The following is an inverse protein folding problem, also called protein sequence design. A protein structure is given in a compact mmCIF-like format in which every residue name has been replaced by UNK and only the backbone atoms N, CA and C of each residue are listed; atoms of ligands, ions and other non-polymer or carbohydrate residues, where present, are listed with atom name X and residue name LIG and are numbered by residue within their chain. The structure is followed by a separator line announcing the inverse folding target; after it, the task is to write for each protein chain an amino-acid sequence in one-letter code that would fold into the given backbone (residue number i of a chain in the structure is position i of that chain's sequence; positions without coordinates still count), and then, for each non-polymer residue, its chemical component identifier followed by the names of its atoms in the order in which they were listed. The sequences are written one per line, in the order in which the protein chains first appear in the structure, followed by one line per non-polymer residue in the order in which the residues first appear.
data_IF_761359185668
#
_entry.id   IF_761359185668
#
_cell.length_a   1.000
_cell.length_b   1.000
_cell.length_c   1.000
_cell.angle_alpha   90.00
_cell.angle_beta   90.00
_cell.angle_gamma   90.00
#
_symmetry.space_group_name_H-M   'P 1'
#
loop_
_entity.id
_entity.type
_entity.pdbx_description
1 polymer ?
#
# COMPACT_ATOMS: atom_id res chain seq x y z
N UNK A 1 14.41 28.84 -22.77
CA UNK A 1 13.23 28.60 -23.40
C UNK A 1 12.11 29.77 -22.83
N UNK A 2 12.06 30.53 -23.77
CA UNK A 2 10.58 31.63 -23.92
C UNK A 2 9.31 30.98 -24.79
N UNK A 3 8.44 30.86 -23.57
CA UNK A 3 7.34 30.23 -24.19
C UNK A 3 6.35 31.30 -25.06
N UNK A 4 5.86 30.77 -26.13
CA UNK A 4 5.40 31.54 -26.99
C UNK A 4 3.94 32.16 -25.79
N UNK A 5 3.37 33.38 -26.22
CA UNK A 5 1.81 33.91 -25.94
C UNK A 5 1.03 33.47 -25.79
N UNK A 6 0.86 32.29 -27.26
CA UNK A 6 -0.34 31.00 -27.28
C UNK A 6 -0.09 29.65 -26.37
N UNK A 7 1.21 29.52 -26.01
CA UNK A 7 1.34 28.50 -25.11
C UNK A 7 0.96 28.78 -23.60
N UNK A 8 1.06 29.88 -23.13
CA UNK A 8 0.84 30.61 -21.92
C UNK A 8 -0.53 30.58 -22.17
N UNK A 9 -1.39 31.06 -22.89
CA UNK A 9 -2.82 31.12 -22.92
C UNK A 9 -3.39 29.52 -22.78
N UNK A 10 -2.56 28.64 -22.98
CA UNK A 10 -2.92 27.45 -23.33
C UNK A 10 -2.77 26.72 -21.71
N UNK A 11 -1.61 27.34 -20.79
CA UNK A 11 -1.45 26.33 -19.58
C UNK A 11 -1.91 27.09 -18.27
N UNK A 12 -2.73 28.83 -18.53
CA UNK A 12 -3.68 29.01 -17.70
C UNK A 12 -4.44 28.53 -16.95
N UNK A 13 -5.76 28.54 -17.76
CA UNK A 13 -6.49 27.43 -17.22
C UNK A 13 -6.58 25.94 -16.29
N UNK A 14 -5.34 25.46 -16.80
CA UNK A 14 -4.62 24.41 -16.28
C UNK A 14 -4.04 24.45 -14.98
N UNK A 15 -3.39 25.37 -15.27
CA UNK A 15 -2.62 26.39 -13.77
C UNK A 15 -3.87 26.36 -12.98
N UNK A 16 -5.20 27.56 -13.18
CA UNK A 16 -5.66 28.12 -12.08
C UNK A 16 -6.94 26.81 -11.57
N UNK A 17 -6.75 25.91 -12.31
CA UNK A 17 -7.72 24.72 -11.60
C UNK A 17 -6.69 23.86 -11.14
N UNK A 18 -5.66 23.41 -11.05
CA UNK A 18 -4.85 22.82 -10.17
C UNK A 18 -4.29 24.06 -9.07
N UNK A 19 -4.03 25.50 -8.92
CA UNK A 19 -4.02 26.12 -7.43
C UNK A 19 -5.26 26.07 -6.94
N UNK A 20 -6.53 25.97 -7.41
CA UNK A 20 -8.09 25.63 -6.72
C UNK A 20 -8.32 24.32 -6.21
N UNK A 21 -7.76 23.54 -7.15
CA UNK A 21 -7.58 21.98 -6.68
C UNK A 21 -6.68 21.84 -5.21
N UNK A 22 -5.78 22.48 -5.36
CA UNK A 22 -4.39 21.92 -4.03
C UNK A 22 -4.90 23.46 -3.45
N UNK A 23 -5.79 24.83 -3.08
CA UNK A 23 -6.24 25.28 -2.37
C UNK A 23 -7.10 24.64 -1.75
N UNK A 24 -8.50 24.48 -2.40
CA UNK A 24 -9.56 23.46 -1.77
C UNK A 24 -8.84 22.35 -1.16
N UNK A 25 -7.83 21.44 -1.59
CA UNK A 25 -7.27 20.71 -0.81
C UNK A 25 -6.81 20.83 0.42
N UNK A 26 -5.74 21.61 0.39
CA UNK A 26 -5.21 22.45 1.52
C UNK A 26 -6.53 23.34 2.72
N UNK A 27 -7.21 23.88 1.71
CA UNK A 27 -8.50 24.24 3.11
C UNK A 27 -9.09 22.77 3.37
N UNK A 28 -9.08 22.02 3.15
CA UNK A 28 -10.02 20.49 3.21
C UNK A 28 -9.41 19.82 4.42
N UNK A 29 -7.67 20.09 4.29
CA UNK A 29 -6.65 19.44 5.27
C UNK A 29 -6.99 20.83 6.26
N UNK A 30 -6.99 22.25 6.22
CA UNK A 30 -7.20 22.61 7.50
C UNK A 30 -8.32 22.39 7.99
N UNK A 31 -9.27 22.39 7.77
CA UNK A 31 -10.38 22.18 7.84
C UNK A 31 -10.67 20.59 8.67
N UNK A 32 -10.20 19.53 8.41
CA UNK A 32 -9.91 18.48 8.67
C UNK A 32 -9.11 17.67 10.04
N UNK A 33 -7.99 18.75 9.62
CA UNK A 33 -6.75 18.78 10.79
C UNK A 33 -7.01 19.17 12.05
N UNK A 34 -8.30 20.07 12.19
CA UNK A 34 -8.56 20.62 13.94
C UNK A 34 -9.11 20.10 14.66
N UNK A 35 -9.70 18.85 13.93
CA UNK A 35 -10.30 18.27 15.44
C UNK A 35 -10.06 16.74 15.51
N UNK A 36 -9.72 16.73 16.83
CA UNK A 36 -9.70 15.31 18.00
C UNK A 36 -11.04 14.61 18.05
N UNK A 37 -11.57 13.90 17.46
CA UNK A 37 -12.78 13.22 17.42
C UNK A 37 -12.39 12.13 19.17
N UNK A 38 -12.96 12.66 19.85
CA UNK A 38 -13.39 12.33 21.24
C UNK A 38 -13.84 11.33 21.90
N UNK A 39 -13.56 9.88 22.20
CA UNK A 39 -14.13 8.92 22.84
C UNK A 39 -15.41 8.14 21.85
N UNK A 40 -14.50 7.75 20.69
CA UNK A 40 -15.62 7.45 19.45
C UNK A 40 -16.30 6.35 19.91
N UNK A 41 -15.97 5.52 21.32
CA UNK A 41 -16.89 5.12 21.59
C UNK A 41 -17.86 4.57 22.68
N UNK A 42 -17.79 6.29 23.48
CA UNK A 42 -18.34 6.34 24.49
C UNK A 42 -18.23 5.60 25.90
N UNK A 43 -17.15 5.27 25.63
CA UNK A 43 -16.68 4.90 27.26
C UNK A 43 -16.38 5.26 28.42
N UNK A 44 -16.37 5.06 29.44
CA UNK A 44 -16.04 5.60 30.84
C UNK A 44 -15.03 5.07 31.69
N UNK A 45 -13.84 5.25 30.88
CA UNK A 45 -12.69 4.51 31.06
C UNK A 45 -11.41 6.16 31.53
N UNK A 46 -10.88 5.86 32.70
CA UNK A 46 -9.74 7.20 32.77
C UNK A 46 -8.55 6.73 32.09
N UNK A 47 -8.33 5.13 31.44
CA UNK A 47 -7.17 5.38 30.53
C UNK A 47 -7.92 5.43 28.67
N UNK A 48 -6.53 6.40 28.52
CA UNK A 48 -6.91 6.81 27.11
C UNK A 48 -5.92 6.63 26.39
N UNK A 49 -6.29 6.61 25.23
CA UNK A 49 -5.48 5.98 24.11
C UNK A 49 -5.68 7.25 22.98
N UNK A 50 -4.46 7.69 22.15
CA UNK A 50 -4.68 9.05 21.06
C UNK A 50 -4.35 8.07 19.66
N UNK A 51 -5.52 7.47 18.89
CA UNK A 51 -5.06 7.13 17.61
C UNK A 51 -4.69 8.38 16.35
N UNK A 52 -3.30 8.22 16.02
CA UNK A 52 -2.91 9.58 14.94
C UNK A 52 -3.35 8.29 13.83
N UNK A 53 -3.99 8.44 13.18
CA UNK A 53 -4.40 7.62 11.75
C UNK A 53 -5.66 8.61 11.12
N UNK A 54 -6.45 8.30 10.79
CA UNK A 54 -7.83 8.49 9.79
C UNK A 54 -9.21 8.91 10.21
N UNK A 55 -9.26 10.10 11.00
CA UNK A 55 -10.73 10.24 11.94
C UNK A 55 -12.00 9.82 11.14
N UNK A 56 -11.46 10.05 9.41
CA UNK A 56 -12.68 9.62 8.82
C UNK A 56 -13.43 8.42 9.16
N UNK A 57 -13.08 7.48 9.36
CA UNK A 57 -13.18 6.21 9.69
C UNK A 57 -14.50 6.45 11.04
N UNK A 58 -14.46 7.53 11.30
CA UNK A 58 -15.20 7.67 11.99
C UNK A 58 -16.37 9.08 12.71
N UNK A 59 -16.03 9.81 11.30
CA UNK A 59 -16.82 11.08 11.47
C UNK A 59 -18.07 10.63 10.55
N UNK A 60 -18.23 9.81 9.62
CA UNK A 60 -19.60 9.28 9.21
C UNK A 60 -19.91 8.06 9.76
N UNK A 61 -21.40 8.31 9.47
CA UNK A 61 -22.13 6.83 10.06
C UNK A 61 -22.05 5.96 9.17
N UNK A 62 -21.55 6.09 7.87
CA UNK A 62 -21.67 4.93 6.99
C UNK A 62 -20.24 4.13 6.89
N UNK A 63 -20.22 2.69 7.44
CA UNK A 63 -18.76 2.07 7.74
C UNK A 63 -18.26 2.07 6.52
N UNK A 64 -17.02 2.66 6.14
CA UNK A 64 -15.75 2.73 4.90
C UNK A 64 -15.77 1.11 4.46
N UNK A 65 -16.60 1.51 2.89
CA UNK A 65 -16.53 -0.09 2.18
C UNK A 65 -15.56 -0.26 1.61
N UNK A 66 -14.47 -1.14 2.04
CA UNK A 66 -13.53 -1.94 1.12
C UNK A 66 -12.01 -1.12 1.04
N UNK A 67 -12.30 0.11 2.26
CA UNK A 67 -10.76 0.62 2.14
C UNK A 67 -10.11 0.61 3.13
N UNK A 68 -8.96 -0.22 3.03
CA UNK A 68 -7.96 -0.99 3.85
C UNK A 68 -7.85 -0.51 4.81
N UNK A 69 -7.12 1.41 4.72
CA UNK A 69 -6.72 2.21 5.63
C UNK A 69 -7.79 2.79 6.80
N UNK A 70 -9.08 2.84 6.27
CA UNK A 70 -10.27 3.06 6.87
C UNK A 70 -10.69 1.60 7.92
N UNK A 71 -10.60 0.84 7.39
CA UNK A 71 -11.19 -0.33 7.93
C UNK A 71 -10.34 -0.56 8.89
N UNK A 72 -8.57 -0.52 8.60
CA UNK A 72 -7.58 -0.65 9.47
C UNK A 72 -7.88 0.38 10.75
N UNK A 73 -7.71 1.69 10.65
CA UNK A 73 -8.25 2.69 11.48
C UNK A 73 -9.39 2.07 12.81
N UNK A 74 -10.46 1.47 11.99
CA UNK A 74 -12.07 1.14 12.46
C UNK A 74 -11.25 -0.42 14.00
N UNK A 75 -10.53 -0.81 13.40
CA UNK A 75 -10.09 -2.29 14.06
C UNK A 75 -9.26 -2.36 15.16
N UNK A 76 -8.23 -1.28 15.04
CA UNK A 76 -7.21 -0.80 15.77
C UNK A 76 -7.92 -0.28 16.57
N UNK A 77 -8.78 0.57 16.84
CA UNK A 77 -9.44 1.40 17.84
C UNK A 77 -10.72 0.35 18.30
N UNK A 78 -11.04 -0.50 17.27
CA UNK A 78 -11.58 -1.82 18.50
C UNK A 78 -11.13 -2.79 19.02
N UNK A 79 -9.91 -2.80 18.73
CA UNK A 79 -8.50 -3.45 19.74
C UNK A 79 -8.53 -2.94 21.12
N UNK A 80 -8.14 -1.69 20.83
CA UNK A 80 -8.15 -0.92 22.17
C UNK A 80 -9.49 -0.20 23.01
N UNK A 81 -10.65 -0.30 22.68
CA UNK A 81 -11.86 -0.44 23.10
C UNK A 81 -11.92 -2.07 24.11
N UNK A 82 -11.99 -2.73 23.34
CA UNK A 82 -11.84 -4.13 23.80
C UNK A 82 -10.83 -4.27 24.98
N UNK A 83 -9.65 -4.09 25.12
CA UNK A 83 -8.68 -3.80 26.24
C UNK A 83 -9.15 -2.74 27.82
N UNK A 84 -10.23 -1.93 27.36
CA UNK A 84 -11.09 -1.50 27.96
C UNK A 84 -10.41 0.46 28.02
N UNK A 85 -10.25 0.60 27.12
CA UNK A 85 -9.15 2.34 26.74
C UNK A 85 -9.92 3.03 25.99
N UNK A 86 -10.25 4.38 26.40
CA UNK A 86 -11.47 5.37 25.66
C UNK A 86 -10.48 5.41 24.48
N UNK A 87 -10.84 5.79 23.63
CA UNK A 87 -9.97 5.86 22.13
C UNK A 87 -10.60 7.34 21.67
N UNK A 88 -9.47 7.92 21.46
CA UNK A 88 -9.94 9.37 20.53
C UNK A 88 -9.15 9.41 19.34
N UNK A 89 -9.23 9.83 18.35
CA UNK A 89 -8.50 9.57 16.82
C UNK A 89 -8.35 11.08 16.33
N UNK A 90 -7.69 11.22 15.74
CA UNK A 90 -6.85 12.28 15.13
C UNK A 90 -5.94 12.42 13.62
N UNK A 91 -5.88 12.92 12.57
CA UNK A 91 -5.49 13.32 11.60
C UNK A 91 -3.87 12.72 11.89
N UNK A 92 -3.18 12.05 11.13
CA UNK A 92 -1.76 12.05 10.98
C UNK A 92 -1.39 13.04 11.02
N UNK A 93 -1.85 14.34 10.47
CA UNK A 93 -1.22 16.16 10.17
C UNK A 93 -1.25 16.57 11.20
N UNK A 94 -1.88 16.31 12.04
CA UNK A 94 -2.71 17.47 13.31
C UNK A 94 -1.30 17.46 13.93
N UNK A 95 -0.95 18.82 14.25
CA UNK A 95 0.36 19.74 15.24
C UNK A 95 -0.35 20.16 16.14
N UNK A 96 0.56 20.44 17.25
CA UNK A 96 -0.15 20.95 18.33
C UNK A 96 -1.23 20.44 19.48
N UNK A 97 -0.93 19.12 19.54
CA UNK A 97 -1.12 17.98 20.47
C UNK A 97 -0.89 17.84 22.04
N UNK A 98 -1.95 18.36 22.75
CA UNK A 98 -1.02 17.83 24.14
C UNK A 98 -1.61 16.19 24.53
N UNK A 99 -0.07 15.54 24.83
CA UNK A 99 0.03 14.48 25.20
C UNK A 99 -0.34 13.69 26.17
N UNK A 100 -0.05 14.88 27.62
CA UNK A 100 -0.59 14.30 28.74
C UNK A 100 -1.18 13.74 29.30
N UNK A 101 -2.66 13.68 28.99
CA UNK A 101 -3.62 12.80 29.16
C UNK A 101 -4.09 11.53 28.27
N UNK A 102 -2.37 10.85 27.94
CA UNK A 102 -2.74 9.87 26.96
C UNK A 102 -1.67 8.69 27.29
N UNK A 103 -1.99 7.85 27.87
CA UNK A 103 -1.21 6.26 28.37
C UNK A 103 -0.49 6.30 27.17
N UNK A 104 -1.52 5.96 25.90
CA UNK A 104 -0.64 5.71 25.07
C UNK A 104 -1.22 6.15 23.80
N UNK A 105 -0.08 6.50 22.64
CA UNK A 105 -0.41 7.26 21.39
C UNK A 105 0.25 6.25 20.48
N UNK A 106 -1.00 5.70 19.26
CA UNK A 106 -0.58 4.68 18.32
C UNK A 106 -0.83 5.82 16.86
N UNK A 107 0.13 5.43 15.60
CA UNK A 107 0.22 6.12 14.84
C UNK A 107 0.79 5.69 13.61
N UNK A 108 0.03 5.95 12.44
CA UNK A 108 0.70 6.05 10.86
C UNK A 108 1.92 7.00 11.12
N UNK A 109 2.80 7.46 9.97
CA UNK A 109 3.66 8.26 9.47
C UNK A 109 2.55 9.75 9.74
N UNK A 110 3.56 10.94 10.46
CA UNK A 110 3.11 11.83 10.27
C UNK A 110 2.96 12.69 11.49
N UNK A 111 3.16 14.03 11.64
CA UNK A 111 3.53 15.14 12.79
C UNK A 111 2.29 14.88 13.84
N UNK A 112 1.68 14.20 14.28
CA UNK A 112 0.56 13.61 15.32
C UNK A 112 1.56 12.62 15.75
N UNK A 113 2.08 11.36 14.95
CA UNK A 113 2.79 10.04 15.78
C UNK A 113 4.14 10.90 16.42
N UNK A 114 5.15 11.79 15.47
CA UNK A 114 6.02 11.89 15.18
C UNK A 114 6.51 13.22 16.84
N UNK A 115 5.17 13.77 16.77
CA UNK A 115 5.21 15.19 18.04
C UNK A 115 5.25 14.14 19.08
N UNK A 116 4.85 13.24 19.44
CA UNK A 116 5.01 12.29 20.43
C UNK A 116 5.78 11.65 21.12
N UNK A 117 7.15 11.49 20.19
CA UNK A 117 7.87 11.19 20.09
C UNK A 117 9.38 12.53 20.83
N UNK A 118 8.81 13.50 21.03
CA UNK A 118 9.34 14.58 20.83
C UNK A 118 10.34 14.45 22.38
N UNK A 119 11.70 15.26 22.71
CA UNK A 119 12.07 14.74 23.89
C UNK A 119 11.69 15.48 24.76
N UNK A 120 10.93 16.62 24.69
CA UNK A 120 10.74 18.02 25.32
C UNK A 120 9.23 17.29 26.54
N UNK A 121 8.68 16.16 26.47
CA UNK A 121 7.58 15.59 26.84
C UNK A 121 7.54 15.13 28.34
N UNK A 122 7.04 16.11 28.90
CA UNK A 122 7.31 15.68 30.84
C UNK A 122 6.43 14.37 30.98
N UNK A 123 5.79 14.30 30.30
CA UNK A 123 5.04 12.88 29.98
C UNK A 123 4.95 11.85 29.22
N UNK A 124 5.31 10.46 28.97
CA UNK A 124 5.26 10.11 28.22
C UNK A 124 4.92 9.04 28.08
N UNK A 125 3.75 9.32 26.95
CA UNK A 125 2.15 7.94 26.67
C UNK A 125 3.57 6.94 25.53
N UNK A 126 3.21 5.16 25.87
CA UNK A 126 3.91 4.30 25.02
C UNK A 126 3.53 4.65 24.07
N UNK A 127 4.64 4.46 23.18
CA UNK A 127 4.71 4.78 21.50
C UNK A 127 4.38 3.76 20.43
N UNK A 128 3.43 3.40 19.93
CA UNK A 128 3.14 2.07 19.05
C UNK A 128 3.27 3.08 17.75
N UNK A 129 4.07 2.39 17.13
CA UNK A 129 4.25 3.44 15.23
C UNK A 129 3.41 2.31 14.33
N UNK A 130 2.79 1.75 14.12
CA UNK A 130 2.18 1.74 13.51
C UNK A 130 2.21 1.83 11.67
N UNK A 131 3.31 1.13 11.36
CA UNK A 131 4.37 1.00 9.77
C UNK A 131 3.21 0.54 8.62
N UNK A 132 2.63 1.51 7.64
CA UNK A 132 1.94 1.01 6.86
C UNK A 132 2.60 1.32 5.32
N UNK A 133 3.89 1.55 5.40
CA UNK A 133 4.98 1.58 4.26
C UNK A 133 6.31 0.76 4.35
N UNK A 134 7.14 0.60 3.65
CA UNK A 134 8.04 0.26 3.73
C UNK A 134 9.50 0.62 4.37
N UNK A 135 10.39 0.34 4.83
CA UNK A 135 11.02 1.06 5.49
C UNK A 135 11.84 2.26 4.43
N UNK A 136 11.89 3.47 5.43
CA UNK A 136 12.25 4.75 4.44
C UNK A 136 13.74 4.78 3.89
N UNK A 137 15.10 4.41 4.61
CA UNK A 137 16.23 4.25 3.32
C UNK A 137 15.99 3.31 2.40
N UNK A 138 15.96 2.35 2.86
CA UNK A 138 15.43 0.96 1.88
C UNK A 138 14.52 1.48 0.71
N UNK A 139 12.92 2.25 0.24
CA UNK A 139 12.39 2.85 -0.03
C UNK A 139 13.43 3.89 -1.24
N UNK A 140 13.83 4.90 -0.29
CA UNK A 140 14.88 5.76 -0.77
C UNK A 140 16.31 4.96 -2.03
N UNK A 141 16.54 3.60 -1.69
CA UNK A 141 17.70 2.83 -2.32
C UNK A 141 16.95 2.72 -3.64
N UNK A 142 15.53 2.00 -3.25
CA UNK A 142 14.81 1.48 -4.19
C UNK A 142 14.33 2.44 -5.41
N UNK A 143 14.07 3.18 -4.87
CA UNK A 143 13.04 4.30 -5.87
C UNK A 143 14.40 5.32 -6.62
N UNK A 144 15.75 5.61 -6.05
CA UNK A 144 16.93 5.80 -6.64
C UNK A 144 17.27 4.90 -7.85
N UNK A 145 17.43 3.07 -7.75
CA UNK A 145 17.82 2.20 -8.51
C UNK A 145 16.62 2.11 -9.48
N UNK A 146 15.47 2.16 -9.38
CA UNK A 146 14.14 2.31 -10.36
C UNK A 146 14.20 3.25 -11.24
N UNK A 147 14.16 4.29 -11.10
CA UNK A 147 15.05 5.49 -11.55
C UNK A 147 15.55 5.43 -12.54
N UNK A 148 16.93 4.70 -12.19
CA UNK A 148 18.16 4.32 -12.74
C UNK A 148 18.25 3.11 -13.64
N UNK A 149 17.37 2.67 -13.41
CA UNK A 149 16.94 1.04 -14.63
C UNK A 149 15.83 1.83 -15.40
N UNK A 150 14.99 2.37 -15.14
CA UNK A 150 14.21 3.21 -16.18
C UNK A 150 14.60 4.29 -17.18
N UNK A 151 15.81 5.18 -16.68
CA UNK A 151 16.87 5.95 -17.36
C UNK A 151 17.97 5.21 -18.52
N UNK A 152 18.76 3.88 -17.70
CA UNK A 152 19.51 3.25 -19.00
C UNK A 152 18.74 2.45 -19.74
N UNK A 153 17.33 2.20 -19.61
CA UNK A 153 16.51 1.67 -20.75
C UNK A 153 15.70 2.69 -21.43
N UNK A 154 15.38 3.90 -21.08
CA UNK A 154 14.32 4.94 -22.11
C UNK A 154 15.06 6.60 -22.36
N UNK A 155 16.33 6.30 -21.78
CA UNK A 155 17.21 7.78 -21.77
C UNK A 155 16.84 8.79 -21.27
N UNK A 156 15.72 8.68 -20.26
CA UNK A 156 14.75 9.77 -19.48
C UNK A 156 14.36 9.05 -17.98
N UNK A 157 14.19 10.45 -17.24
CA UNK A 157 13.74 10.46 -15.84
C UNK A 157 11.89 10.36 -15.81
N UNK A 158 11.86 9.85 -14.69
CA UNK A 158 10.18 10.17 -14.24
C UNK A 158 10.12 10.54 -13.26
N UNK A 159 10.15 11.74 -12.66
CA UNK A 159 10.02 12.08 -11.04
C UNK A 159 8.55 12.18 -10.58
N UNK A 160 8.00 12.56 -12.11
CA UNK A 160 6.05 12.40 -10.78
C UNK A 160 5.67 11.26 -10.75
N UNK A 161 6.34 10.24 -11.56
CA UNK A 161 5.17 8.82 -11.33
C UNK A 161 6.72 8.07 -9.44
N UNK A 162 6.97 8.88 -9.29
CA UNK A 162 7.89 7.96 -7.67
C UNK A 162 6.79 8.52 -6.74
N UNK A 163 6.50 7.67 -5.65
CA UNK A 163 6.25 7.99 -4.18
C UNK A 163 6.92 8.12 -3.37
N UNK A 164 7.94 8.83 -3.75
CA UNK A 164 9.38 9.33 -3.35
C UNK A 164 8.82 10.78 -2.25
N UNK A 165 9.38 10.77 -1.21
CA UNK A 165 9.34 11.53 -0.30
C UNK A 165 10.56 12.20 0.19
N UNK A 166 11.11 13.46 -1.03
CA UNK A 166 12.10 14.00 -0.59
C UNK A 166 12.41 15.04 0.11
N UNK A 167 13.25 14.43 1.53
CA UNK A 167 13.93 15.18 2.86
C UNK A 167 13.02 15.10 3.95
N UNK A 168 12.54 13.90 4.37
CA UNK A 168 11.15 13.94 5.27
C UNK A 168 12.30 12.83 5.82
N UNK A 169 13.23 13.29 6.89
CA UNK A 169 13.55 11.91 8.03
C UNK A 169 13.23 11.40 8.72
N UNK A 170 11.25 12.16 9.15
CA UNK A 170 10.51 12.01 10.07
C UNK A 170 10.46 10.31 10.28
N UNK A 171 9.97 9.58 9.32
CA UNK A 171 9.54 8.48 8.84
C UNK A 171 10.83 7.46 9.54
N UNK A 172 11.58 8.20 9.47
CA UNK A 172 12.80 6.88 9.56
C UNK A 172 12.61 7.47 11.20
N UNK A 173 12.77 8.51 11.72
CA UNK A 173 12.50 8.55 13.44
C UNK A 173 11.21 7.96 13.82
N UNK A 174 10.55 7.72 13.42
CA UNK A 174 8.96 7.38 14.19
C UNK A 174 9.38 5.79 14.68
N UNK A 175 9.76 5.19 13.46
CA UNK A 175 10.08 3.68 13.78
C UNK A 175 11.48 3.08 14.97
N UNK A 176 12.23 4.05 14.24
CA UNK A 176 13.33 3.81 15.03
C UNK A 176 13.42 4.24 16.86
N UNK A 177 12.29 5.30 16.96
CA UNK A 177 12.35 6.38 18.49
C UNK A 177 10.99 5.69 18.78
N UNK A 178 9.93 4.82 18.30
CA UNK A 178 8.66 4.28 19.34
C UNK A 178 9.05 2.97 20.15
N UNK A 179 8.38 2.86 20.94
CA UNK A 179 8.68 1.55 22.31
C UNK A 179 8.47 0.86 21.76
N UNK A 180 7.36 0.38 20.40
CA UNK A 180 6.97 -0.70 19.48
C UNK A 180 6.37 0.09 18.51
N UNK A 181 6.63 -1.07 17.29
CA UNK A 181 6.44 -1.24 16.14
C UNK A 181 5.50 -2.23 15.59
N UNK A 182 4.74 -2.28 15.11
CA UNK A 182 3.44 -2.78 14.41
C UNK A 182 3.83 -2.66 12.82
N UNK A 183 4.73 -3.90 12.26
CA UNK A 183 5.04 -3.45 10.79
C UNK A 183 4.11 -4.36 9.83
N UNK A 184 3.18 -3.55 9.05
CA UNK A 184 2.73 -4.27 7.82
C UNK A 184 3.33 -4.64 6.88
N UNK A 185 2.99 -6.09 6.74
CA UNK A 185 3.52 -6.99 5.44
C UNK A 185 3.90 -8.26 5.89
N UNK A 186 4.98 -8.43 4.91
CA UNK A 186 5.81 -9.92 5.01
C UNK A 186 7.21 -9.79 6.01
N UNK A 187 7.82 -11.01 5.78
CA UNK A 187 8.74 -11.12 6.27
C UNK A 187 10.18 -10.46 5.83
N UNK A 188 10.17 -9.91 4.39
CA UNK A 188 10.93 -8.93 3.74
C UNK A 188 11.20 -8.28 4.03
N UNK A 189 9.69 -7.44 4.28
CA UNK A 189 9.43 -6.12 5.16
C UNK A 189 10.01 -5.92 6.14
N UNK A 190 9.44 -6.62 7.15
CA UNK A 190 10.16 -6.60 8.20
C UNK A 190 11.49 -6.56 8.46
N UNK A 191 12.14 -7.60 7.61
CA UNK A 191 13.80 -7.69 7.71
C UNK A 191 14.68 -6.08 7.41
N UNK A 192 13.82 -5.73 6.68
CA UNK A 192 14.22 -4.20 6.45
C UNK A 192 14.29 -3.06 7.49
N UNK A 193 13.22 -3.45 8.39
CA UNK A 193 13.34 -2.30 9.30
C UNK A 193 14.41 -3.34 10.58
N UNK A 194 14.82 -4.15 10.82
CA UNK A 194 15.61 -4.55 11.51
C UNK A 194 16.64 -4.33 11.21
N UNK A 195 17.16 -4.49 9.57
CA UNK A 195 18.30 -4.23 9.06
C UNK A 195 18.87 -2.60 9.75
N UNK A 196 18.30 -2.20 9.84
CA UNK A 196 18.37 -0.56 10.37
C UNK A 196 18.22 -0.12 11.83
N UNK A 197 17.48 -1.14 12.46
CA UNK A 197 17.34 -1.25 13.93
C UNK A 197 17.83 -2.38 15.25
N UNK A 198 19.02 -2.28 15.90
CA UNK A 198 18.95 -3.60 16.77
C UNK A 198 18.68 -3.84 17.67
N UNK A 199 17.07 -3.21 17.74
CA UNK A 199 16.14 -3.34 19.28
C UNK A 199 14.78 -4.96 18.53
N UNK A 200 15.34 -5.41 17.78
CA UNK A 200 14.59 -6.47 16.85
C UNK A 200 13.32 -6.86 17.81
N UNK A 201 13.20 -6.33 19.39
CA UNK A 201 12.37 -6.97 20.27
C UNK A 201 11.00 -6.59 20.13
N UNK A 202 11.38 -5.02 19.56
CA UNK A 202 10.02 -4.09 19.53
C UNK A 202 9.39 -4.12 18.27
N UNK A 203 9.77 -5.10 16.98
CA UNK A 203 9.38 -5.60 15.77
C UNK A 203 8.64 -6.40 16.13
N UNK A 204 6.94 -6.26 15.44
CA UNK A 204 5.94 -7.24 15.55
C UNK A 204 4.65 -7.17 14.12
N UNK A 205 5.26 -8.19 13.28
CA UNK A 205 5.01 -8.49 12.16
C UNK A 205 3.60 -8.91 11.84
N UNK A 206 2.60 -8.00 11.09
CA UNK A 206 1.24 -7.92 10.54
C UNK A 206 1.12 -8.47 9.29
N UNK A 207 0.66 -9.41 8.67
CA UNK A 207 0.25 -9.80 7.15
C UNK A 207 -1.32 -9.17 7.22
N UNK A 208 -1.25 -8.49 6.18
CA UNK A 208 -2.55 -7.66 5.84
C UNK A 208 -3.79 -8.42 5.27
N UNK A 209 -4.85 -8.09 5.26
CA UNK A 209 -5.99 -8.65 5.04
C UNK A 209 -6.75 -8.44 3.49
N UNK A 210 -7.48 -9.45 2.89
CA UNK A 210 -8.18 -8.76 1.69
C UNK A 210 -9.45 -8.55 2.25
N UNK A 211 -10.31 -8.43 1.03
CA UNK A 211 -11.84 -8.00 1.30
C UNK A 211 -12.35 -9.07 0.67
N UNK A 212 -13.47 -10.23 1.05
CA UNK A 212 -13.70 -11.12 -0.04
C UNK A 212 -14.81 -11.26 -0.57
N UNK A 213 -14.91 -10.76 -1.91
CA UNK A 213 -15.85 -9.92 -2.73
C UNK A 213 -16.05 -11.01 -3.61
N UNK A 214 -15.78 -11.79 -4.05
CA UNK A 214 -16.12 -12.86 -5.42
C UNK A 214 -15.13 -13.94 -4.91
N UNK A 215 -15.70 -15.24 -5.76
CA UNK A 215 -15.24 -16.45 -5.77
C UNK A 215 -15.18 -16.65 -6.95
N UNK A 216 -13.62 -17.25 -7.20
CA UNK A 216 -13.23 -18.01 -8.03
C UNK A 216 -13.99 -18.80 -8.65
N UNK A 217 -13.80 -19.12 -9.96
CA UNK A 217 -14.90 -20.37 -10.79
C UNK A 217 -13.89 -20.97 -10.96
N UNK A 218 -13.71 -22.71 -10.53
CA UNK A 218 -13.23 -23.49 -9.95
C UNK A 218 -13.03 -24.68 -11.54
N UNK A 219 -13.52 -23.75 -12.65
CA UNK A 219 -13.38 -24.65 -13.88
C UNK A 219 -12.39 -23.90 -14.77
N UNK A 220 -12.13 -22.64 -14.24
CA UNK A 220 -11.12 -21.59 -14.82
C UNK A 220 -10.22 -22.04 -15.49
N UNK A 221 -10.35 -21.94 -16.63
CA UNK A 221 -9.19 -22.76 -17.66
C UNK A 221 -7.77 -22.03 -18.32
N UNK A 222 -7.48 -22.26 -17.32
CA UNK A 222 -5.35 -22.18 -17.15
C UNK A 222 -5.04 -21.76 -19.33
N UNK A 223 -5.49 -22.83 -19.39
CA UNK A 223 -4.75 -23.02 -21.38
C UNK A 223 -5.21 -21.59 -21.67
N UNK A 224 -6.38 -20.83 -21.37
CA UNK A 224 -6.96 -19.95 -22.43
C UNK A 224 -5.83 -18.52 -21.40
N UNK A 225 -6.25 -18.55 -20.62
CA UNK A 225 -5.61 -17.00 -19.35
C UNK A 225 -4.87 -17.03 -19.04
N UNK A 226 -3.58 -18.42 -19.68
CA UNK A 226 -1.79 -18.44 -18.56
C UNK A 226 -1.73 -16.98 -19.15
N UNK A 227 -1.71 -16.17 -20.33
CA UNK A 227 -1.41 -15.48 -21.56
C UNK A 227 -1.94 -14.05 -20.82
N UNK A 228 -2.69 -14.04 -19.77
CA UNK A 228 -3.51 -12.51 -19.66
C UNK A 228 -2.79 -12.15 -18.51
N UNK A 229 -2.13 -11.30 -18.33
CA UNK A 229 -1.52 -10.88 -17.39
C UNK A 229 -2.62 -9.36 -17.08
N UNK A 230 -2.37 -9.51 -15.16
CA UNK A 230 -3.21 -8.00 -14.78
C UNK A 230 -2.41 -7.28 -13.78
N UNK A 231 -2.04 -6.40 -13.89
CA UNK A 231 -1.63 -4.95 -13.35
C UNK A 231 -2.44 -4.25 -12.68
N UNK A 232 -2.50 -4.32 -11.41
CA UNK A 232 -3.78 -3.61 -10.24
C UNK A 232 -3.19 -3.34 -9.74
N UNK A 233 -2.88 -1.77 -9.90
CA UNK A 233 -2.52 -0.68 -8.55
C UNK A 233 -3.63 0.95 -9.01
N UNK A 234 -2.80 1.88 -8.25
CA UNK A 234 -3.62 3.05 -8.35
C UNK A 234 -2.70 3.91 -8.48
N UNK A 235 -1.50 4.92 -7.66
CA UNK A 235 -0.80 6.18 -8.09
C UNK A 235 0.68 4.89 -8.06
N UNK A 236 1.66 6.17 -8.10
CA UNK A 236 2.89 5.16 -8.73
C UNK A 236 3.38 4.29 -9.63
N UNK A 237 3.36 4.63 -10.46
CA UNK A 237 3.38 3.84 -12.39
C UNK A 237 4.51 3.37 -12.16
N UNK A 238 5.65 4.54 -12.19
CA UNK A 238 7.50 3.69 -11.82
C UNK A 238 7.19 2.89 -10.87
N UNK A 239 6.63 3.29 -9.74
CA UNK A 239 7.11 2.58 -8.48
C UNK A 239 6.61 1.39 -8.30
N UNK A 240 5.13 1.30 -8.62
CA UNK A 240 4.42 -0.11 -9.03
C UNK A 240 5.02 -0.81 -10.23
N UNK A 241 5.72 -0.36 -11.26
CA UNK A 241 6.32 -1.06 -12.07
C UNK A 241 5.02 -1.26 -13.10
N UNK A 242 4.24 -0.58 -13.49
CA UNK A 242 3.45 -0.66 -14.71
C UNK A 242 4.69 -0.38 -15.93
N UNK A 243 6.06 0.67 -15.94
CA UNK A 243 6.42 0.42 -17.01
C UNK A 243 7.01 -0.92 -17.62
N UNK A 244 7.18 -1.76 -16.55
CA UNK A 244 7.64 -3.25 -16.76
C UNK A 244 6.80 -3.99 -17.27
N UNK A 245 5.43 -3.71 -16.64
CA UNK A 245 4.49 -4.27 -17.65
C UNK A 245 3.91 -4.32 -18.89
N UNK A 246 4.02 -2.88 -19.07
CA UNK A 246 3.83 -2.02 -20.63
C UNK A 246 4.99 -2.29 -21.89
N UNK A 247 6.15 -2.34 -21.34
CA UNK A 247 7.53 -2.89 -21.78
C UNK A 247 7.14 -3.86 -22.70
N UNK A 248 7.02 -5.07 -21.69
CA UNK A 248 6.79 -6.14 -21.50
C UNK A 248 5.84 -7.21 -22.69
N UNK A 249 4.59 -6.19 -22.64
CA UNK A 249 3.54 -6.38 -22.98
C UNK A 249 3.39 -5.72 -25.12
N UNK A 250 4.22 -5.27 -24.98
CA UNK A 250 4.91 -4.27 -26.40
C UNK A 250 5.90 -5.11 -27.18
N UNK A 251 6.88 -5.77 -26.53
CA UNK A 251 8.10 -6.85 -26.63
C UNK A 251 7.46 -8.25 -26.58
N UNK A 252 5.80 -8.29 -26.13
CA UNK A 252 5.76 -9.89 -26.28
C UNK A 252 4.24 -10.12 -26.47
N UNK A 253 3.80 -9.65 -27.73
CA UNK A 253 2.65 -9.50 -28.67
C UNK A 253 1.64 -10.92 -28.37
N UNK A 254 2.35 -11.93 -28.16
CA UNK A 254 1.52 -12.97 -27.75
C UNK A 254 0.70 -13.21 -26.16
N UNK A 255 1.44 -12.19 -25.61
CA UNK A 255 0.58 -11.82 -23.72
C UNK A 255 0.03 -10.72 -24.01
N UNK A 256 -1.29 -10.76 -23.37
CA UNK A 256 -2.16 -9.59 -23.23
C UNK A 256 -2.21 -9.08 -22.09
N UNK A 257 -1.99 -7.32 -21.50
CA UNK A 257 -1.88 -6.84 -20.41
C UNK A 257 -3.27 -6.53 -20.03
N UNK A 258 -3.82 -6.47 -19.23
CA UNK A 258 -5.27 -5.97 -18.77
C UNK A 258 -4.74 -4.60 -17.24
N UNK A 259 -4.82 -3.75 -17.74
CA UNK A 259 -4.16 -2.95 -16.57
C UNK A 259 -5.54 -1.91 -15.66
N UNK A 260 -5.77 -2.16 -14.69
CA UNK A 260 -6.90 -1.58 -13.72
C UNK A 260 -6.04 -0.63 -13.20
N UNK A 261 -6.67 0.53 -12.26
CA UNK A 261 -6.53 1.65 -12.31
C UNK A 261 -5.71 3.02 -12.76
N UNK A 262 -4.25 2.97 -11.65
CA UNK A 262 -3.57 3.77 -13.39
C UNK A 262 -3.82 5.12 -12.99
N UNK A 263 -3.12 5.97 -12.33
CA UNK A 263 -3.26 7.41 -11.93
C UNK A 263 -3.14 8.59 -13.28
N UNK A 264 -3.86 8.87 -13.34
CA UNK A 264 -3.86 10.12 -14.78
C UNK A 264 -3.28 11.45 -14.19
N UNK A 265 -3.15 10.97 -13.14
CA UNK A 265 -2.05 12.64 -12.23
C UNK A 265 -0.90 12.45 -12.62
N UNK A 266 -0.19 11.36 -12.94
CA UNK A 266 1.46 11.01 -13.12
C UNK A 266 1.70 11.57 -14.88
N UNK A 267 1.32 12.51 -14.98
CA UNK A 267 1.59 13.05 -16.44
C UNK A 267 2.76 13.06 -17.44
N UNK A 268 3.81 12.85 -16.59
CA UNK A 268 5.68 12.41 -16.94
C UNK A 268 5.17 10.80 -17.49
N UNK A 269 4.84 9.92 -16.79
CA UNK A 269 4.67 8.93 -17.50
C UNK A 269 3.71 8.47 -18.48
N UNK A 270 2.81 9.03 -18.44
CA UNK A 270 1.62 9.15 -19.45
C UNK A 270 1.86 9.66 -20.86
N UNK A 271 2.29 10.81 -20.87
CA UNK A 271 3.09 11.66 -21.99
C UNK A 271 4.18 10.55 -22.50
N UNK A 272 4.60 10.01 -21.88
CA UNK A 272 5.89 8.95 -22.33
C UNK A 272 5.21 7.83 -22.68
N UNK A 273 4.03 6.69 -22.18
CA UNK A 273 3.46 5.69 -22.93
C UNK A 273 2.41 5.53 -23.27
N UNK A 274 1.66 6.97 -23.47
CA UNK A 274 -0.18 7.05 -24.23
C UNK A 274 0.50 6.93 -25.54
N UNK A 275 1.71 7.60 -26.30
CA UNK A 275 1.80 7.46 -27.56
C UNK A 275 2.42 6.29 -28.05
N UNK A 276 3.09 5.22 -27.16
CA UNK A 276 3.06 3.80 -27.56
C UNK A 276 2.41 2.74 -27.59
N UNK A 277 1.30 3.44 -26.18
CA UNK A 277 0.37 2.06 -26.34
C UNK A 277 -1.20 2.35 -27.29
N UNK A 278 -1.25 3.48 -27.69
CA UNK A 278 -2.48 3.66 -28.78
C UNK A 278 -2.25 2.96 -30.40
N UNK A 279 -3.01 2.64 -30.08
CA UNK A 279 -3.61 1.62 -31.35
C UNK A 279 -3.17 -0.06 -31.00
N UNK A 280 -2.47 -0.28 -29.79
CA UNK A 280 -1.74 -1.53 -29.72
C UNK A 280 -3.08 -2.35 -28.83
N UNK A 281 -3.19 -3.39 -29.40
CA UNK A 281 -4.51 -4.67 -29.07
C UNK A 281 -4.19 -5.26 -28.42
N UNK A 282 -3.11 -6.04 -27.68
CA UNK A 282 -2.32 -6.36 -26.26
C UNK A 282 -2.17 -6.13 -25.13
N UNK A 283 -3.13 -4.27 -25.36
CA UNK A 283 -2.59 -3.37 -23.98
C UNK A 283 -4.25 -3.20 -23.70
N UNK A 284 -4.67 -3.59 -22.66
CA UNK A 284 -6.20 -3.28 -22.35
C UNK A 284 -6.09 -2.41 -21.09
N UNK A 285 -6.92 -1.44 -21.36
CA UNK A 285 -6.96 0.11 -19.98
C UNK A 285 -8.18 -0.35 -19.65
N UNK A 286 -8.13 -0.82 -18.64
CA UNK A 286 -9.68 -0.83 -17.70
C UNK A 286 -9.91 0.55 -16.99
N UNK A 287 -8.89 1.58 -16.54
CA UNK A 287 -9.10 2.38 -15.61
C UNK A 287 -9.36 1.73 -14.35
N UNK A 288 -9.92 2.85 -13.52
CA UNK A 288 -10.29 2.62 -12.45
C UNK A 288 -10.97 1.53 -12.13
N UNK A 289 -11.10 0.45 -11.44
CA UNK A 289 -12.33 -1.02 -11.22
C UNK A 289 -12.62 -0.81 -9.77
N UNK A 290 -13.91 -1.24 -9.52
CA UNK A 290 -13.96 -1.35 -8.18
C UNK A 290 -14.25 -2.73 -8.01
N UNK A 291 -13.53 -3.25 -6.55
CA UNK A 291 -13.32 -4.73 -6.78
C UNK A 291 -14.86 -5.09 -5.84
N UNK A 292 -15.37 -4.34 -5.86
CA UNK A 292 -17.26 -4.80 -5.71
C UNK A 292 -17.59 -4.79 -6.93
N UNK A 293 -17.57 -4.75 -7.92
CA UNK A 293 -17.81 -4.74 -9.57
C UNK A 293 -17.79 -6.05 -10.27
N UNK A 294 -18.78 -6.64 -10.55
CA UNK A 294 -18.62 -7.80 -11.78
C UNK A 294 -17.85 -7.81 -12.73
N UNK A 295 -17.14 -6.56 -12.84
CA UNK A 295 -16.29 -6.31 -14.06
C UNK A 295 -14.77 -6.56 -13.18
N UNK A 296 -14.73 -6.57 -11.54
CA UNK A 296 -13.85 -6.99 -11.53
C UNK A 296 -13.06 -8.49 -11.29
N UNK A 297 -14.84 -9.13 -11.08
CA UNK A 297 -14.95 -10.70 -11.04
C UNK A 297 -14.41 -11.00 -12.46
N UNK A 298 -14.85 -10.52 -13.87
CA UNK A 298 -14.71 -11.20 -14.97
C UNK A 298 -13.24 -10.88 -15.30
N UNK A 299 -12.69 -9.41 -15.16
CA UNK A 299 -11.39 -9.60 -15.07
C UNK A 299 -10.26 -10.78 -14.74
N UNK A 300 -10.46 -11.16 -13.30
CA UNK A 300 -10.38 -11.97 -12.44
C UNK A 300 -10.09 -13.25 -13.44
N UNK A 301 -11.11 -13.59 -13.59
CA UNK A 301 -11.58 -15.12 -14.67
C UNK A 301 -10.96 -15.03 -15.97
N UNK A 302 -10.80 -13.86 -16.53
CA UNK A 302 -9.96 -13.40 -17.78
C UNK A 302 -8.78 -13.67 -17.47
N UNK A 303 -7.99 -13.23 -16.37
CA UNK A 303 -6.52 -12.98 -16.44
C UNK A 303 -5.72 -14.41 -15.35
N UNK A 304 -4.98 -15.22 -16.20
CA UNK A 304 -4.31 -16.13 -15.21
C UNK A 304 -2.91 -15.57 -14.75
N UNK A 305 -2.30 -14.51 -14.93
CA UNK A 305 -1.32 -13.78 -14.00
C UNK A 305 -1.58 -12.63 -13.13
N UNK A 306 -1.00 -12.66 -12.22
CA UNK A 306 -0.74 -11.10 -11.45
C UNK A 306 0.29 -10.58 -11.41
N UNK A 307 0.85 -9.48 -11.96
CA UNK A 307 2.01 -9.29 -12.24
C UNK A 307 2.17 -8.00 -11.31
N UNK A 308 2.84 -8.23 -10.18
CA UNK A 308 3.30 -6.62 -9.57
C UNK A 308 4.92 -6.46 -9.02
N UNK A 309 5.36 -5.55 -9.98
CA UNK A 309 6.78 -4.97 -9.87
C UNK A 309 7.19 -4.09 -8.76
N UNK A 310 6.61 -3.99 -8.05
CA UNK A 310 6.85 -2.96 -6.90
C UNK A 310 7.98 -2.84 -5.82
N UNK A 311 8.62 -1.51 -6.50
CA UNK A 311 9.83 -1.73 -5.86
C UNK A 311 9.63 -1.25 -4.33
N UNK A 312 8.72 -0.90 -3.74
CA UNK A 312 9.37 -0.80 -1.64
C UNK A 312 7.58 -0.39 -1.47
N UNK A 313 6.93 -1.59 -1.07
CA UNK A 313 5.77 -1.53 -0.30
C UNK A 313 5.59 -2.07 1.23
N UNK A 314 4.81 -1.41 2.05
CA UNK A 314 4.60 -2.12 3.86
C UNK A 314 3.81 -3.42 3.48
N UNK A 315 2.44 -3.19 2.52
CA UNK A 315 2.29 -4.42 2.21
C UNK A 315 0.74 -3.90 0.71
N UNK A 316 1.17 -4.57 -0.36
CA UNK A 316 0.38 -4.22 -1.59
C UNK A 316 -0.85 -4.91 -1.44
N UNK A 317 -1.66 -4.40 -0.53
CA UNK A 317 -3.06 -4.97 -0.66
C UNK A 317 -3.95 -4.90 -2.09
N UNK A 318 -3.58 -4.25 -2.54
CA UNK A 318 -4.58 -4.92 -3.91
C UNK A 318 -3.84 -5.93 -4.58
N UNK A 319 -2.58 -6.54 -4.27
CA UNK A 319 -2.08 -8.28 -4.47
C UNK A 319 -3.36 -9.31 -4.12
N UNK A 320 -3.47 -8.88 -2.54
CA UNK A 320 -3.74 -9.52 -1.68
C UNK A 320 -5.65 -9.91 -1.96
N UNK A 321 -5.98 -8.41 -3.13
CA UNK A 321 -7.41 -8.36 -2.88
C UNK A 321 -7.45 -9.22 -4.31
N UNK A 322 -6.60 -9.40 -5.21
CA UNK A 322 -7.00 -9.78 -6.37
C UNK A 322 -6.76 -11.43 -5.83
N UNK A 323 -5.56 -12.21 -5.25
CA UNK A 323 -5.85 -13.24 -4.97
C UNK A 323 -6.48 -13.91 -4.08
N UNK A 324 -6.97 -13.25 -3.25
CA UNK A 324 -8.19 -13.62 -2.45
C UNK A 324 -9.67 -13.76 -2.62
N UNK A 325 -9.72 -13.27 -4.23
CA UNK A 325 -10.74 -13.46 -4.92
C UNK A 325 -10.52 -13.63 -6.21
N UNK A 326 -9.69 -14.28 -6.96
CA UNK A 326 -9.27 -14.91 -7.91
C UNK A 326 -8.26 -16.00 -7.92
N UNK A 327 -8.48 -17.57 -8.79
CA UNK A 327 -6.84 -17.71 -9.34
C UNK A 327 -5.95 -17.07 -10.10
N UNK A 328 -5.25 -16.27 -9.58
CA UNK A 328 -3.81 -16.27 -10.50
C UNK A 328 -2.47 -16.45 -10.02
N UNK A 329 -1.48 -17.11 -10.90
CA UNK A 329 -0.01 -17.16 -10.30
C UNK A 329 0.46 -15.56 -10.23
N UNK A 330 0.69 -15.37 -9.22
CA UNK A 330 1.70 -13.81 -8.75
C UNK A 330 3.08 -14.05 -8.94
N UNK A 331 3.41 -13.51 -9.86
CA UNK A 331 4.68 -12.47 -9.95
C UNK A 331 5.06 -11.48 -9.52
N UNK A 332 5.72 -11.28 -8.26
CA UNK A 332 5.90 -10.30 -7.71
C UNK A 332 6.93 -9.71 -7.20
N UNK A 333 7.36 -8.95 -7.01
CA UNK A 333 8.74 -8.35 -6.28
C UNK A 333 8.55 -9.20 -4.92
N UNK A 334 9.60 -9.12 -4.41
CA UNK A 334 9.88 -9.27 -2.85
C UNK A 334 9.69 -8.21 -1.95
N UNK A 335 9.48 -7.00 -2.37
CA UNK A 335 9.59 -5.88 -1.82
C UNK A 335 7.82 -5.06 -1.89
N UNK A 336 6.77 -6.11 -2.48
CA UNK A 336 5.63 -6.23 -2.32
C UNK A 336 4.59 -6.32 -0.80
N UNK A 337 5.62 -7.04 0.26
CA UNK A 337 5.35 -7.34 1.68
C UNK A 337 4.03 -7.92 1.29
N UNK A 338 3.81 -8.88 0.43
CA UNK A 338 2.65 -10.25 0.66
C UNK A 338 3.57 -11.21 0.45
N UNK A 339 2.63 -12.00 1.58
CA UNK A 339 3.10 -13.57 1.06
C UNK A 339 2.01 -14.05 0.75
N UNK A 340 2.41 -15.29 -0.04
CA UNK A 340 1.69 -16.20 -0.67
C UNK A 340 2.69 -17.15 -0.66
N UNK A 341 3.29 -17.75 0.25
CA UNK A 341 3.68 -19.38 0.40
C UNK A 341 4.55 -19.74 -0.90
N UNK A 342 5.00 -20.44 -1.42
CA UNK A 342 5.59 -20.98 -2.12
C UNK A 342 4.95 -21.08 -3.64
N UNK A 343 3.81 -20.78 -4.10
CA UNK A 343 2.72 -20.49 -4.62
C UNK A 343 3.09 -19.67 -6.28
N UNK A 344 3.58 -18.76 -5.85
CA UNK A 344 4.16 -17.47 -6.99
C UNK A 344 5.45 -17.90 -7.45
N UNK A 345 5.88 -16.26 -7.82
CA UNK A 345 7.32 -16.40 -8.57
C UNK A 345 7.71 -14.97 -8.14
N UNK A 346 8.29 -15.25 -6.76
CA UNK A 346 9.02 -13.86 -6.36
C UNK A 346 10.56 -13.35 -7.21
N UNK A 347 10.38 -12.37 -7.15
CA UNK A 347 11.71 -11.56 -8.07
C UNK A 347 12.07 -10.91 -7.08
N UNK A 348 13.66 -11.08 -7.19
CA UNK A 348 14.21 -9.93 -5.91
C UNK A 348 15.04 -8.94 -6.35
N UNK A 349 15.75 -9.02 -7.60
CA UNK A 349 15.73 -7.98 -8.40
C UNK A 349 14.74 -7.12 -9.13
N UNK A 350 14.43 -5.67 -9.12
CA UNK A 350 13.21 -5.19 -9.67
C UNK A 350 13.38 -4.40 -11.08
N UNK A 351 14.13 -5.02 -12.29
CA UNK A 351 14.13 -4.66 -13.47
C UNK A 351 13.56 -5.20 -14.22
N UNK A 352 13.21 -4.90 -15.72
CA UNK A 352 12.56 -4.97 -16.69
C UNK A 352 13.39 -6.88 -16.97
N UNK A 353 14.15 -6.81 -17.03
CA UNK A 353 14.96 -8.21 -17.33
C UNK A 353 14.88 -9.50 -16.47
N UNK A 354 14.67 -9.21 -15.25
CA UNK A 354 14.16 -10.11 -13.93
C UNK A 354 12.94 -10.34 -14.26
N UNK A 355 11.95 -9.35 -14.57
CA UNK A 355 10.54 -9.94 -14.79
C UNK A 355 10.14 -10.44 -16.14
N UNK A 356 10.81 -10.00 -17.21
CA UNK A 356 11.00 -10.91 -18.19
C UNK A 356 10.93 -12.01 -18.28
N UNK A 357 12.33 -12.16 -17.59
CA UNK A 357 12.37 -14.17 -17.32
C UNK A 357 11.59 -14.80 -16.67
N UNK A 358 11.18 -14.14 -15.74
CA UNK A 358 9.78 -15.09 -14.42
C UNK A 358 8.35 -15.08 -15.52
N UNK A 359 8.25 -14.16 -16.33
CA UNK A 359 6.92 -14.27 -17.26
C UNK A 359 7.09 -15.48 -17.91
N UNK A 360 8.62 -15.01 -18.71
CA UNK A 360 8.79 -16.37 -19.69
C UNK A 360 8.66 -17.88 -18.90
N UNK A 361 9.37 -17.61 -17.73
CA UNK A 361 9.26 -18.88 -16.78
C UNK A 361 7.74 -19.31 -16.78
N UNK A 362 6.60 -18.59 -16.36
CA UNK A 362 5.44 -18.74 -16.55
C UNK A 362 4.95 -19.29 -17.30
N UNK A 363 4.81 -18.83 -18.66
CA UNK A 363 4.40 -19.11 -19.87
C UNK A 363 5.35 -20.78 -20.64
N UNK A 364 6.37 -20.93 -20.06
CA UNK A 364 7.01 -22.36 -20.06
C UNK A 364 6.26 -23.70 -19.30
N UNK A 365 5.74 -22.91 -18.03
CA UNK A 365 4.87 -24.00 -17.36
C UNK A 365 4.67 -24.92 -17.88
N UNK A 366 4.73 -26.33 -17.71
CA UNK A 366 2.99 -26.99 -17.56
C UNK A 366 1.92 -26.55 -17.29
N UNK A 367 0.75 -26.75 -17.67
CA UNK A 367 -0.60 -25.75 -17.70
C UNK A 367 -1.56 -26.02 -16.53
N UNK A 368 -1.06 -27.47 -16.16
CA UNK A 368 -1.32 -28.30 -14.55
C UNK A 368 -0.96 -27.76 -13.38
N UNK A 369 0.75 -27.31 -13.41
CA UNK A 369 1.61 -26.92 -12.69
C UNK A 369 1.00 -25.37 -12.55
N UNK A 370 1.03 -24.66 -13.66
CA UNK A 370 0.63 -23.20 -13.94
C UNK A 370 -0.79 -23.20 -12.74
N UNK A 371 -1.99 -24.47 -12.86
CA UNK A 371 -3.17 -24.05 -12.59
C UNK A 371 -2.83 -24.26 -11.14
N UNK A 372 -2.28 -25.14 -10.45
CA UNK A 372 -1.57 -25.49 -9.28
C UNK A 372 -1.45 -24.48 -8.23
N UNK A 373 -0.43 -23.93 -8.62
CA UNK A 373 0.62 -22.95 -8.27
C UNK A 373 -1.00 -21.70 -7.95
N UNK A 374 -1.51 -21.21 -9.15
CA UNK A 374 -2.66 -20.14 -9.20
C UNK A 374 -3.45 -20.61 -8.10
N UNK A 375 -3.71 -21.32 -8.50
CA UNK A 375 -5.25 -21.97 -6.60
C UNK A 375 -4.22 -21.99 -5.46
N UNK A 376 -3.07 -22.99 -5.41
CA UNK A 376 -2.53 -22.71 -4.30
C UNK A 376 -2.52 -21.04 -3.48
N UNK A 377 -1.70 -20.14 -4.23
CA UNK A 377 -2.07 -18.76 -3.72
C UNK A 377 -2.97 -18.43 -3.26
N UNK A 378 -4.62 -18.84 -4.47
CA UNK A 378 -5.51 -18.08 -3.81
C UNK A 378 -5.85 -18.86 -2.73
N UNK A 379 -5.94 -19.89 -2.17
CA UNK A 379 -5.57 -20.95 -0.99
C UNK A 379 -5.01 -20.15 -0.03
N UNK A 380 -3.94 -20.06 -0.10
CA UNK A 380 -2.59 -19.55 0.89
C UNK A 380 -3.38 -18.04 1.46
N UNK A 381 -3.54 -17.32 0.66
CA UNK A 381 -4.16 -15.52 1.14
C UNK A 381 -5.95 -15.82 1.74
N UNK A 382 -6.70 -17.04 1.26
CA UNK A 382 -8.06 -17.10 1.68
C UNK A 382 -7.89 -17.38 3.14
N UNK A 383 -7.01 -19.14 3.42
CA UNK A 383 -6.82 -19.21 4.43
C UNK A 383 -6.00 -18.22 5.85
N UNK A 384 -5.01 -17.52 5.03
CA UNK A 384 -3.92 -16.81 6.24
C UNK A 384 -4.46 -14.98 6.14
N UNK A 385 -5.15 -14.51 5.03
CA UNK A 385 -5.20 -13.20 4.85
C UNK A 385 -6.80 -12.44 5.11
N UNK A 386 -7.68 -13.08 6.67
CA UNK A 386 -8.91 -12.76 6.56
C UNK A 386 -8.62 -11.23 7.28
N UNK A 387 -9.90 -10.91 7.25
CA UNK A 387 -10.35 -9.48 8.02
C UNK A 387 -10.15 -10.15 9.93
N UNK A 388 -10.63 -10.96 10.10
CA UNK A 388 -10.95 -11.95 11.39
C UNK A 388 -9.55 -11.85 12.12
N UNK A 389 -8.47 -12.56 11.10
CA UNK A 389 -7.38 -13.13 11.72
C UNK A 389 -6.27 -11.80 11.76
N UNK A 390 -6.84 -10.78 10.62
CA UNK A 390 -6.09 -9.23 10.98
C UNK A 390 -6.87 -8.67 12.36
N UNK A 391 -7.77 -8.58 12.51
CA UNK A 391 -7.92 -8.43 14.06
C UNK A 391 -7.54 -8.85 15.37
N UNK A 392 -7.42 -10.09 15.12
CA UNK A 392 -6.80 -11.09 16.53
C UNK A 392 -5.61 -10.77 16.64
N UNK A 393 -4.92 -10.79 15.71
CA UNK A 393 -2.92 -10.79 15.63
C UNK A 393 -3.00 -9.21 15.82
N UNK A 394 -3.65 -8.36 15.27
CA UNK A 394 -3.52 -6.92 15.96
C UNK A 394 -3.90 -6.88 17.61
N UNK A 395 -5.22 -7.26 17.92
CA UNK A 395 -5.48 -7.20 19.30
C UNK A 395 -4.16 -8.24 20.34
N UNK A 396 -4.34 -8.96 19.37
CA UNK A 396 -2.95 -9.71 20.68
C UNK A 396 -1.56 -8.95 20.79
N UNK A 397 -1.00 -8.22 19.70
CA UNK A 397 -0.06 -7.57 19.97
C UNK A 397 -0.15 -6.45 20.50
N UNK A 398 -1.28 -5.77 20.44
CA UNK A 398 -1.36 -4.55 21.42
C UNK A 398 -1.39 -5.04 22.57
N UNK A 399 -2.33 -5.90 22.88
CA UNK A 399 -2.62 -6.95 24.66
C UNK A 399 -0.75 -6.95 24.94
N UNK A 400 0.62 -7.96 23.99
CA UNK A 400 1.64 -8.05 24.39
C UNK A 400 2.15 -6.55 24.88
N UNK A 401 2.34 -5.42 23.73
CA UNK A 401 3.20 -4.28 23.66
C UNK A 401 2.59 -3.78 25.22
N UNK A 402 1.31 -3.67 25.52
CA UNK A 402 1.12 -3.03 27.02
C UNK A 402 1.24 -3.74 28.23
N UNK A 403 1.52 -5.14 28.13
CA UNK A 403 1.85 -5.84 29.20
C UNK A 403 3.54 -5.54 29.19
N UNK A 404 4.33 -6.24 28.00
CA UNK A 404 5.62 -5.95 28.10
C UNK A 404 5.90 -4.18 29.00
N UNK A 405 5.28 -3.18 28.90
CA UNK A 405 5.43 -2.16 29.21
C UNK A 405 5.43 -1.69 30.64
N UNK A 406 4.30 -2.36 31.19
CA UNK A 406 4.09 -2.32 32.44
C UNK A 406 5.26 -3.24 33.59
N UNK A 407 5.82 -4.15 32.93
CA UNK A 407 7.05 -4.95 33.39
C UNK A 407 8.36 -4.57 33.46
N UNK A 408 8.42 -3.30 32.44
CA UNK A 408 9.39 -2.65 32.44
C UNK A 408 9.73 -0.76 33.70
N UNK A 409 8.33 -0.77 34.08
CA UNK A 409 7.85 0.49 34.97
C UNK A 409 8.01 -0.05 36.66
#
# INVERSE_FOLDING_TARGET
MKLSFSEIKRLLPIAKRRVAATIVQWVQRMLSDEKIIRNVYKTDSPRRVLLCHLPEAFANKVQPKHHSNLTECCVIARCFHRLGYCVDCTSRAKTGIDYSGYDIVMGINGNAFFNSISPDASVRPLRIFYSVGAETCFNYRMTALRNRDFYNRHGRWLLASNRYMPGDARNYYEANFADAVICLGDEYVLGKFIEEDSRIDKFKLLPAFYFPVAKPDEKKDFSLCRRNILWFGSSGMLHKGLDIAIDFALSHPQFTLHVCGGSRQESDFWHYYQPKIKGVSNIVMHGFVDIESKRFASILEMCGILLNPSISEGCAVSVLNVLGNGALLPICSCATGVDFGDAGIRVEEVSYEAFEQALILADAMPVEKFAQKAWDAHRYVHDNCSLEQFEERMFGFIQDIIGENKNKE
#
